data_IF_226000427319
#
_entry.id   IF_226000427319
#
_cell.length_a   1.000
_cell.length_b   1.000
_cell.length_c   1.000
_cell.angle_alpha   90.00
_cell.angle_beta   90.00
_cell.angle_gamma   90.00
#
_symmetry.space_group_name_H-M   'P 1'
#
loop_
_entity.id
_entity.type
_entity.pdbx_description
1 polymer ?
#
# COMPACT_ATOMS: atom_id res chain seq x y z
N UNK A 1 -0.39 -17.37 -2.98
CA UNK A 1 -0.11 -15.87 -2.98
C UNK A 1 0.89 -15.26 -4.42
N UNK A 2 0.87 -14.50 -5.30
CA UNK A 2 1.36 -14.22 -6.12
C UNK A 2 2.78 -13.61 -5.82
N UNK A 3 3.85 -13.58 -6.68
CA UNK A 3 4.79 -12.44 -6.03
C UNK A 3 4.41 -11.50 -6.21
N UNK A 4 3.64 -10.62 -6.75
CA UNK A 4 2.93 -9.21 -7.55
C UNK A 4 2.37 -9.10 -5.56
N UNK A 5 1.66 -9.72 -5.04
CA UNK A 5 0.55 -9.76 -4.33
C UNK A 5 2.08 -9.70 -2.80
N UNK A 6 2.87 -10.44 -2.64
CA UNK A 6 3.95 -10.52 -1.63
C UNK A 6 4.73 -9.18 -1.86
N UNK A 7 4.83 -8.14 -3.38
CA UNK A 7 5.78 -7.19 -3.40
C UNK A 7 4.42 -5.85 -2.60
N UNK A 8 3.05 -6.00 -3.19
CA UNK A 8 2.48 -4.98 -2.70
C UNK A 8 2.35 -5.31 -0.85
N UNK A 9 1.95 -6.18 -0.54
CA UNK A 9 2.17 -6.45 1.00
C UNK A 9 3.23 -5.50 1.67
N UNK A 10 4.45 -6.05 0.77
CA UNK A 10 5.82 -5.34 1.39
C UNK A 10 5.43 -3.82 1.65
N UNK A 11 5.24 -3.32 0.48
CA UNK A 11 4.58 -1.97 -0.10
C UNK A 11 3.88 -1.13 0.99
N UNK A 12 3.07 -2.24 1.50
CA UNK A 12 1.60 -1.58 2.17
C UNK A 12 2.45 -1.71 4.05
N UNK A 13 3.13 -2.83 3.99
CA UNK A 13 4.00 -3.07 5.51
C UNK A 13 4.57 -1.36 5.76
N UNK A 14 5.76 -1.30 4.81
CA UNK A 14 6.06 -0.36 5.04
C UNK A 14 5.17 1.10 5.21
N UNK A 15 4.44 1.89 4.34
CA UNK A 15 3.27 2.36 4.57
C UNK A 15 3.03 2.35 5.73
N UNK A 16 2.60 1.37 6.76
CA UNK A 16 1.94 0.85 7.83
C UNK A 16 3.06 1.64 8.96
N UNK A 17 4.75 1.22 8.65
CA UNK A 17 5.34 1.45 9.71
C UNK A 17 5.53 2.77 9.57
N UNK A 18 4.92 3.61 8.60
CA UNK A 18 5.55 5.30 8.72
C UNK A 18 3.74 5.48 8.93
N UNK A 19 2.96 5.42 9.43
CA UNK A 19 1.81 5.99 9.57
C UNK A 19 1.82 7.40 9.52
N UNK A 20 2.82 7.89 10.98
CA UNK A 20 2.74 9.29 11.05
C UNK A 20 3.00 10.08 9.89
N UNK A 21 3.07 9.83 8.26
CA UNK A 21 3.55 10.13 7.49
C UNK A 21 2.32 10.45 6.07
N UNK A 22 1.45 9.21 6.69
CA UNK A 22 -0.20 9.35 6.01
C UNK A 22 -1.00 10.19 6.15
N UNK A 23 -1.49 10.62 5.60
CA UNK A 23 -2.72 11.44 5.13
C UNK A 23 -4.00 10.51 5.83
N UNK A 24 -5.06 10.98 6.11
CA UNK A 24 -6.62 10.56 6.60
C UNK A 24 -6.39 9.13 5.42
N UNK A 25 -6.86 10.01 4.25
CA UNK A 25 -7.49 9.41 2.74
C UNK A 25 -6.23 8.14 2.63
N UNK A 26 -4.60 8.86 2.49
CA UNK A 26 -3.88 7.31 2.22
C UNK A 26 -3.75 6.30 3.05
N UNK A 27 -4.29 6.80 4.78
CA UNK A 27 -4.39 5.51 6.01
C UNK A 27 -5.60 4.44 5.31
N UNK A 28 -6.94 5.04 4.96
CA UNK A 28 -8.09 4.57 4.53
C UNK A 28 -7.14 3.68 3.43
N UNK A 29 -7.01 4.15 2.17
CA UNK A 29 -6.38 3.43 0.96
C UNK A 29 -5.93 2.65 1.24
N UNK A 30 -4.33 2.53 2.08
CA UNK A 30 -3.96 1.83 2.60
C UNK A 30 -4.73 0.67 3.23
N UNK A 31 -5.57 0.59 4.38
CA UNK A 31 -6.07 -0.10 4.85
C UNK A 31 -7.02 -1.34 3.79
N UNK A 32 -7.74 -0.74 2.78
CA UNK A 32 -8.50 -1.03 2.20
C UNK A 32 -8.15 -1.81 1.10
N UNK A 33 -7.09 -1.35 0.67
CA UNK A 33 -6.11 -2.83 -0.52
C UNK A 33 -5.64 -3.56 0.31
N UNK A 34 -4.89 -3.53 2.00
CA UNK A 34 -4.61 -4.34 2.42
C UNK A 34 -5.73 -5.62 2.91
N UNK A 35 -6.83 -5.25 3.31
CA UNK A 35 -7.69 -6.05 3.43
C UNK A 35 -8.43 -6.79 2.36
N UNK A 36 -8.00 -5.99 0.93
CA UNK A 36 -8.56 -6.32 -0.25
C UNK A 36 -7.69 -8.23 -0.58
N UNK A 37 -6.21 -7.67 -0.37
CA UNK A 37 -4.96 -8.43 -0.47
C UNK A 37 -5.60 -9.78 0.03
N UNK A 38 -5.70 -9.58 1.83
CA UNK A 38 -6.26 -10.68 2.46
C UNK A 38 -7.43 -11.56 2.41
N UNK A 39 -7.97 -10.95 1.84
CA UNK A 39 -9.55 -11.45 1.04
C UNK A 39 -9.13 -12.58 0.01
N UNK A 40 -7.92 -12.72 -0.58
CA UNK A 40 -7.55 -13.19 -1.84
C UNK A 40 -7.60 -12.29 -3.31
N UNK A 41 -7.98 -11.45 -2.90
CA UNK A 41 -8.19 -10.16 -4.14
C UNK A 41 -6.90 -9.38 -4.51
N UNK A 42 -6.68 -9.71 -5.53
CA UNK A 42 -5.23 -8.83 -6.12
C UNK A 42 -5.25 -7.15 -6.66
N UNK A 43 -4.81 -6.48 -6.16
CA UNK A 43 -4.81 -5.08 -6.76
C UNK A 43 -5.15 -5.01 -8.15
N UNK A 44 -5.85 -3.96 -8.11
CA UNK A 44 -6.02 -3.02 -10.08
C UNK A 44 -4.72 -2.96 -10.35
N UNK A 45 -4.72 -2.31 -11.79
CA UNK A 45 -3.29 -1.61 -11.78
C UNK A 45 -3.11 -0.50 -11.66
N UNK A 46 -4.68 0.27 -11.04
CA UNK A 46 -4.91 2.00 -10.61
C UNK A 46 -4.59 1.48 -9.21
N UNK A 47 -4.76 0.70 -8.33
CA UNK A 47 -4.55 0.33 -7.05
C UNK A 47 -3.00 0.19 -6.63
N UNK A 48 -1.96 -0.46 -7.49
CA UNK A 48 -1.13 -0.56 -7.90
C UNK A 48 -0.30 0.32 -7.63
N UNK A 49 -0.45 1.11 -9.04
CA UNK A 49 0.10 2.44 -8.88
C UNK A 49 -0.03 3.54 -8.27
N UNK A 50 -1.05 3.48 -7.47
CA UNK A 50 -1.51 4.84 -6.27
C UNK A 50 -0.18 4.06 -5.18
N UNK A 51 -0.63 2.98 -4.87
CA UNK A 51 0.39 1.90 -3.87
C UNK A 51 1.77 2.78 -3.52
N UNK A 52 2.24 2.63 -4.85
CA UNK A 52 3.62 2.72 -5.35
C UNK A 52 3.69 4.20 -5.36
N UNK A 53 2.67 5.31 -5.89
CA UNK A 53 2.57 6.93 -5.47
C UNK A 53 3.18 7.03 -3.84
N UNK A 54 2.29 6.20 -3.25
CA UNK A 54 2.19 6.43 -1.58
C UNK A 54 3.42 6.18 -1.11
N UNK A 55 3.61 5.19 -1.41
CA UNK A 55 4.84 4.23 -0.35
C UNK A 55 5.96 5.25 -0.91
N UNK A 56 6.58 6.13 -1.98
CA UNK A 56 7.23 7.09 -2.93
C UNK A 56 7.49 8.08 -1.84
N UNK A 57 6.52 8.81 -1.58
CA UNK A 57 6.09 9.88 -0.65
C UNK A 57 6.88 9.57 0.56
N UNK A 58 5.99 8.59 1.07
CA UNK A 58 6.04 8.31 2.59
C UNK A 58 7.89 7.92 2.72
N UNK A 59 8.51 7.50 1.71
CA UNK A 59 9.92 6.81 2.14
C UNK A 59 10.24 7.58 1.53
N UNK A 60 10.36 8.85 0.80
CA UNK A 60 11.39 9.69 0.42
C UNK A 60 11.87 10.75 1.54
N UNK A 61 13.08 10.81 1.25
CA UNK A 61 14.06 11.37 2.52
C UNK A 61 13.63 12.72 2.18
N UNK A 62 12.88 13.93 2.95
CA UNK A 62 12.29 14.64 2.91
C UNK A 62 12.60 15.88 3.97
#
# INVERSE_FOLDING_TARGET
>A
MSADDDEHITLIEDCENRESRLSDWERTFINSIRNQIEEGHSLTDRQAETLDTVWNRVTARG
#
